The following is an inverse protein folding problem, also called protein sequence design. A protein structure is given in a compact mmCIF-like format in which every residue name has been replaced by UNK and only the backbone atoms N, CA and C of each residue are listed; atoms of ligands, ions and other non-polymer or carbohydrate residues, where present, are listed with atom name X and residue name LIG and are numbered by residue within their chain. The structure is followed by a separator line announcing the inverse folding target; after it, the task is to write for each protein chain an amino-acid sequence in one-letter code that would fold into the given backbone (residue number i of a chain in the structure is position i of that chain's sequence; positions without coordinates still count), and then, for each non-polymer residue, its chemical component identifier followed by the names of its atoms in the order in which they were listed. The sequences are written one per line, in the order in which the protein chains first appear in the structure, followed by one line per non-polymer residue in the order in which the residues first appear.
data_IF_657390960934
#
_entry.id   IF_657390960934
#
_cell.length_a   1.000
_cell.length_b   1.000
_cell.length_c   1.000
_cell.angle_alpha   90.00
_cell.angle_beta   90.00
_cell.angle_gamma   90.00
#
_symmetry.space_group_name_H-M   'P 1'
#
loop_
_entity.id
_entity.type
_entity.pdbx_description
1 polymer ?
#
# COMPACT_ATOMS: atom_id res chain seq x y z
N UNK A 1 -27.93 -1.35 -23.28
CA UNK A 1 -28.83 -0.28 -22.33
C UNK A 1 -28.59 0.61 -22.95
N UNK A 2 -29.42 2.21 -22.81
CA UNK A 2 -29.22 3.45 -22.74
C UNK A 2 -29.08 4.00 -21.49
N UNK A 3 -28.56 4.98 -20.57
CA UNK A 3 -28.72 5.22 -19.51
C UNK A 3 -28.70 6.91 -19.66
N UNK A 4 -29.02 7.53 -18.79
CA UNK A 4 -29.46 9.07 -19.11
C UNK A 4 -28.90 9.22 -18.01
N UNK A 5 -27.41 10.23 -18.31
CA UNK A 5 -26.61 10.99 -16.97
C UNK A 5 -26.67 12.57 -17.01
N UNK A 6 -26.22 13.20 -16.40
CA UNK A 6 -25.86 14.95 -16.54
C UNK A 6 -25.03 15.35 -17.59
N UNK A 7 -24.48 13.85 -18.30
CA UNK A 7 -23.56 14.85 -19.59
C UNK A 7 -24.54 14.50 -20.94
N UNK A 8 -25.52 13.37 -20.65
CA UNK A 8 -26.66 13.35 -21.90
C UNK A 8 -27.00 11.56 -21.80
N UNK A 9 -27.14 11.10 -22.82
CA UNK A 9 -27.40 9.37 -22.97
C UNK A 9 -25.96 8.85 -23.55
N UNK A 10 -25.86 7.92 -22.54
CA UNK A 10 -25.07 7.24 -22.79
C UNK A 10 -25.44 5.24 -22.65
N UNK A 11 -25.01 5.04 -23.83
CA UNK A 11 -24.81 3.19 -24.10
C UNK A 11 -23.95 2.83 -23.21
N UNK A 12 -23.94 1.35 -22.83
CA UNK A 12 -23.57 0.55 -21.95
C UNK A 12 -23.12 -0.20 -22.36
N UNK A 13 -23.30 -0.75 -23.69
CA UNK A 13 -23.31 -2.02 -24.59
C UNK A 13 -21.28 -2.92 -24.78
N UNK A 14 -20.55 -1.71 -24.41
CA UNK A 14 -19.05 -1.96 -24.24
C UNK A 14 -18.61 -1.53 -22.95
N UNK A 15 -19.70 -1.41 -21.92
CA UNK A 15 -18.50 -1.74 -20.45
C UNK A 15 -18.57 -2.45 -19.68
N UNK A 16 -17.46 -2.72 -19.16
CA UNK A 16 -16.62 -3.92 -18.49
C UNK A 16 -16.88 -3.67 -17.32
N UNK A 17 -17.69 -4.87 -16.44
CA UNK A 17 -18.03 -4.54 -14.97
C UNK A 17 -17.40 -5.44 -14.15
N UNK A 18 -16.29 -4.87 -13.14
CA UNK A 18 -16.02 -5.25 -12.62
C UNK A 18 -16.42 -5.40 -11.10
N UNK A 19 -16.68 -6.27 -10.28
CA UNK A 19 -16.89 -6.55 -8.99
C UNK A 19 -15.92 -6.95 -7.76
N UNK A 20 -15.33 -6.25 -6.68
CA UNK A 20 -14.67 -6.83 -5.77
C UNK A 20 -15.64 -6.76 -4.47
N UNK A 21 -15.38 -8.38 -3.59
CA UNK A 21 -15.63 -8.38 -2.22
C UNK A 21 -15.23 -9.33 -1.32
N UNK A 22 -14.93 -9.11 -0.39
CA UNK A 22 -13.63 -9.94 1.04
C UNK A 22 -14.92 -10.89 1.34
N UNK A 23 -15.12 -11.85 0.74
CA UNK A 23 -15.86 -13.25 1.38
C UNK A 23 -15.41 -13.60 2.29
N UNK A 24 -15.22 -12.67 3.55
CA UNK A 24 -14.69 -13.31 4.66
C UNK A 24 -15.81 -14.34 5.25
N UNK A 25 -17.25 -14.27 5.31
CA UNK A 25 -18.35 -15.07 5.92
C UNK A 25 -18.98 -15.40 4.85
N UNK A 26 -19.14 -15.22 3.14
CA UNK A 26 -19.65 -15.74 2.41
C UNK A 26 -19.00 -16.22 1.47
N UNK A 27 -19.51 -17.09 0.34
CA UNK A 27 -18.91 -17.03 -0.79
C UNK A 27 -19.69 -16.75 -1.61
N UNK A 28 -19.16 -16.47 -3.25
CA UNK A 28 -18.95 -15.62 -4.57
C UNK A 28 -20.58 -16.58 -4.80
N UNK A 29 -20.58 -18.13 -4.84
CA UNK A 29 -21.46 -18.75 -4.47
C UNK A 29 -23.19 -18.68 -4.11
N UNK A 30 -23.04 -17.46 -3.15
CA UNK A 30 -23.67 -16.97 -2.26
C UNK A 30 -24.69 -16.08 -2.55
N UNK A 31 -24.21 -15.24 -4.17
CA UNK A 31 -24.78 -14.10 -4.67
C UNK A 31 -26.23 -14.81 -5.12
N UNK A 32 -26.44 -14.00 -5.48
CA UNK A 32 -28.20 -14.41 -6.19
C UNK A 32 -27.49 -14.83 -7.48
N UNK A 33 -28.73 -15.72 -8.24
CA UNK A 33 -27.76 -16.60 -9.39
C UNK A 33 -27.98 -15.94 -10.70
N UNK A 34 -28.68 -14.54 -10.61
CA UNK A 34 -28.71 -13.15 -11.48
C UNK A 34 -27.19 -12.59 -11.59
N UNK A 35 -26.44 -12.42 -10.46
CA UNK A 35 -25.28 -12.05 -10.66
C UNK A 35 -23.90 -12.90 -10.78
N UNK A 36 -24.68 -14.09 -10.02
CA UNK A 36 -23.45 -15.19 -10.67
C UNK A 36 -23.37 -15.59 -12.53
N UNK A 37 -24.52 -15.28 -12.52
CA UNK A 37 -24.80 -15.23 -14.61
C UNK A 37 -24.26 -14.46 -15.23
N UNK A 38 -23.91 -12.99 -14.47
CA UNK A 38 -23.12 -11.65 -15.04
C UNK A 38 -22.13 -11.76 -14.57
N UNK A 39 -21.55 -12.11 -13.86
CA UNK A 39 -20.02 -11.79 -13.22
C UNK A 39 -19.50 -13.46 -13.19
N UNK A 40 -19.97 -14.45 -14.47
CA UNK A 40 -19.48 -15.56 -15.04
C UNK A 40 -17.42 -16.01 -14.61
N UNK A 41 -16.49 -14.80 -14.80
CA UNK A 41 -15.25 -14.64 -14.69
C UNK A 41 -15.15 -14.32 -12.96
N UNK A 42 -14.69 -15.47 -12.10
CA UNK A 42 -13.96 -15.42 -10.86
C UNK A 42 -12.44 -14.92 -10.78
N UNK A 43 -11.99 -14.16 -10.28
CA UNK A 43 -10.28 -14.27 -9.75
C UNK A 43 -10.27 -13.72 -8.22
N UNK A 44 -9.41 -14.81 -7.52
CA UNK A 44 -9.19 -14.95 -6.05
C UNK A 44 -7.40 -14.34 -6.42
N UNK A 45 -7.62 -13.52 -5.36
CA UNK A 45 -6.15 -12.38 -5.05
C UNK A 45 -5.60 -13.17 -4.14
N UNK A 46 -4.33 -13.37 -4.08
CA UNK A 46 -3.36 -14.10 -3.37
C UNK A 46 -2.34 -12.80 -2.12
N UNK A 47 -2.89 -13.33 -0.97
CA UNK A 47 -1.59 -12.16 0.07
C UNK A 47 -0.62 -11.88 -0.62
N UNK A 48 -0.01 -10.60 -0.57
CA UNK A 48 1.69 -10.40 -1.07
C UNK A 48 2.66 -10.69 -0.36
N UNK A 49 3.31 -11.02 -0.86
CA UNK A 49 4.82 -11.75 -0.32
C UNK A 49 5.83 -10.24 -0.07
N UNK A 50 6.87 -10.43 0.37
CA UNK A 50 7.97 -9.43 1.01
C UNK A 50 8.27 -9.17 -0.24
N UNK A 51 8.40 -10.11 -1.65
CA UNK A 51 9.31 -10.21 -2.60
C UNK A 51 8.40 -8.70 -3.44
N UNK A 52 7.07 -9.52 -3.19
CA UNK A 52 5.73 -8.24 -4.14
C UNK A 52 5.89 -6.76 -3.20
N UNK A 53 6.21 -6.73 -1.99
CA UNK A 53 5.96 -5.54 -1.05
C UNK A 53 7.41 -5.02 -1.49
N UNK A 54 8.37 -5.26 -1.89
CA UNK A 54 9.88 -4.68 -2.50
C UNK A 54 9.51 -4.56 -3.75
N UNK A 55 9.18 -5.22 -5.03
CA UNK A 55 8.45 -4.83 -6.10
C UNK A 55 7.46 -3.86 -5.95
N UNK A 56 7.10 -3.66 -5.22
CA UNK A 56 5.75 -1.93 -5.46
C UNK A 56 6.21 -1.16 -5.08
N UNK A 57 7.93 -0.91 -4.20
CA UNK A 57 8.29 -0.19 -3.57
C UNK A 57 9.42 0.57 -4.78
N UNK A 58 9.72 -0.03 -5.76
CA UNK A 58 10.54 -0.10 -6.68
C UNK A 58 10.04 -0.05 -7.99
N UNK A 59 9.20 -1.09 -8.64
CA UNK A 59 9.16 -0.77 -9.90
C UNK A 59 8.04 0.21 -10.95
N UNK A 60 7.13 0.44 -9.95
CA UNK A 60 5.87 1.47 -10.62
C UNK A 60 7.08 2.68 -10.85
N UNK A 61 6.70 3.47 -12.11
CA UNK A 61 7.30 4.95 -12.13
C UNK A 61 7.12 6.26 -11.17
N UNK A 62 6.13 5.55 -10.71
CA UNK A 62 5.67 6.44 -9.07
C UNK A 62 5.37 5.73 -8.14
N UNK A 63 6.78 4.88 -7.97
CA UNK A 63 6.94 4.34 -6.83
C UNK A 63 7.00 5.13 -5.47
N UNK A 64 6.48 4.45 -4.61
CA UNK A 64 6.62 5.24 -2.85
C UNK A 64 7.68 5.94 -2.79
N UNK A 65 8.81 5.18 -3.12
CA UNK A 65 10.11 5.76 -2.56
C UNK A 65 10.49 6.92 -3.26
N UNK A 66 9.96 6.76 -4.99
CA UNK A 66 10.26 8.17 -5.66
C UNK A 66 9.37 8.94 -5.12
N UNK A 67 8.26 8.75 -4.65
CA UNK A 67 7.15 10.04 -3.91
C UNK A 67 7.53 10.81 -3.16
N UNK A 68 7.98 10.10 -2.27
CA UNK A 68 8.76 10.51 -0.76
C UNK A 68 10.02 10.82 -0.88
N UNK A 69 10.71 10.65 -2.06
CA UNK A 69 11.96 11.07 -2.28
C UNK A 69 12.10 12.78 -2.98
N UNK A 70 10.98 12.93 -3.89
CA UNK A 70 10.85 14.23 -4.46
C UNK A 70 9.43 15.04 -3.47
N UNK A 71 8.82 14.55 -2.57
CA UNK A 71 7.75 14.80 -1.43
C UNK A 71 9.19 15.75 -0.57
N UNK A 72 10.06 14.99 0.00
CA UNK A 72 11.05 15.76 0.87
C UNK A 72 11.83 16.42 0.29
N UNK A 73 12.53 16.52 -1.00
CA UNK A 73 13.54 17.43 -2.15
C UNK A 73 12.88 18.47 -1.86
N UNK A 74 11.14 18.64 -1.86
CA UNK A 74 10.35 20.26 -1.57
C UNK A 74 10.57 20.42 -0.14
N UNK A 75 10.60 20.32 0.14
CA UNK A 75 11.45 20.35 2.44
C UNK A 75 12.67 20.46 2.36
N UNK A 76 13.41 20.61 1.26
CA UNK A 76 14.73 20.98 1.23
C UNK A 76 15.90 19.54 1.74
N UNK A 77 15.20 18.22 1.93
CA UNK A 77 15.62 17.05 1.95
C UNK A 77 15.88 16.43 1.40
N UNK A 78 17.47 15.35 0.79
CA UNK A 78 17.92 14.65 0.48
C UNK A 78 17.38 13.62 1.03
N UNK A 79 16.30 12.71 0.28
CA UNK A 79 16.45 11.39 1.17
C UNK A 79 17.21 9.90 -0.19
N UNK A 80 17.91 9.11 0.56
CA UNK A 80 18.07 8.01 -0.59
C UNK A 80 17.86 6.95 0.04
N UNK A 81 17.07 5.94 -0.47
CA UNK A 81 16.91 4.47 -0.11
C UNK A 81 17.74 3.81 -0.75
N UNK A 82 18.41 2.82 -0.04
CA UNK A 82 19.40 1.66 0.36
C UNK A 82 18.60 0.52 -0.35
N UNK A 83 19.37 -0.48 -0.73
CA UNK A 83 18.39 -1.51 -1.50
C UNK A 83 17.93 -2.68 -0.04
N UNK A 84 19.08 -2.76 0.92
CA UNK A 84 18.74 -3.45 1.89
C UNK A 84 17.80 -3.01 3.07
N UNK A 85 17.49 -1.35 3.00
CA UNK A 85 16.77 -0.50 3.05
C UNK A 85 15.01 -0.99 3.12
N UNK A 86 15.19 -0.88 1.70
CA UNK A 86 14.08 -0.88 0.97
C UNK A 86 13.43 -2.90 0.39
N UNK A 87 14.60 -3.42 1.18
CA UNK A 87 14.15 -4.99 1.73
C UNK A 87 13.45 -4.89 3.41
N UNK A 88 13.95 -4.43 4.19
CA UNK A 88 13.79 -4.19 5.13
C UNK A 88 12.31 -3.14 5.77
N UNK A 89 11.98 -2.64 4.76
CA UNK A 89 10.67 -1.60 4.83
C UNK A 89 9.56 -3.11 4.57
N UNK A 90 10.06 -3.83 2.99
CA UNK A 90 9.17 -4.33 2.78
C UNK A 90 9.01 -5.82 3.86
N UNK A 91 9.99 -6.40 4.63
CA UNK A 91 9.41 -7.47 5.35
C UNK A 91 8.68 -7.15 6.82
N UNK A 92 9.29 -5.44 7.05
CA UNK A 92 8.23 -5.25 8.42
C UNK A 92 6.97 -4.84 7.50
N UNK A 93 6.25 -4.33 6.25
CA UNK A 93 5.32 -4.07 6.14
C UNK A 93 4.77 -5.75 5.56
N UNK A 94 5.21 -6.70 5.38
CA UNK A 94 4.78 -8.32 5.61
C UNK A 94 4.83 -8.33 6.76
N UNK A 95 4.99 -8.59 7.48
CA UNK A 95 5.08 -8.31 9.20
C UNK A 95 3.94 -8.25 10.23
N UNK A 96 3.91 -6.91 9.75
CA UNK A 96 2.76 -5.88 10.09
C UNK A 96 1.36 -6.34 9.14
N UNK A 97 1.45 -6.83 8.32
CA UNK A 97 0.20 -7.27 7.59
C UNK A 97 -0.45 -8.64 8.23
N UNK A 98 0.71 -9.85 8.20
CA UNK A 98 0.35 -10.93 8.77
C UNK A 98 -0.44 -10.70 10.10
N UNK A 99 0.59 -10.14 10.93
CA UNK A 99 0.18 -9.88 12.30
C UNK A 99 -1.39 -9.43 12.62
N UNK A 100 -1.53 -8.74 12.11
CA UNK A 100 -3.03 -7.49 12.20
C UNK A 100 -4.17 -7.70 10.68
N UNK A 101 -4.61 -6.57 10.61
CA UNK A 101 -5.81 -6.74 9.74
C UNK A 101 -4.85 -6.84 8.16
N UNK A 102 -4.80 -7.85 7.09
CA UNK A 102 -3.81 -7.71 5.70
C UNK A 102 -5.09 -6.82 4.79
N UNK A 103 -4.28 -5.33 4.83
CA UNK A 103 -4.46 -4.40 4.29
C UNK A 103 -4.20 -4.24 2.63
N UNK A 104 -3.38 -5.56 2.66
CA UNK A 104 -2.51 -5.35 1.33
C UNK A 104 -1.30 -4.31 1.23
N UNK A 105 -1.23 -3.74 -0.31
CA UNK A 105 -0.39 -3.09 -0.60
C UNK A 105 -0.57 -1.23 0.26
N UNK A 106 -1.30 -1.40 0.54
CA UNK A 106 -1.85 0.10 1.46
C UNK A 106 -1.01 -0.15 3.09
N UNK A 107 -0.91 -0.98 3.37
CA UNK A 107 0.51 -1.33 4.39
C UNK A 107 1.60 -0.29 4.06
N UNK A 108 1.88 -0.53 2.83
CA UNK A 108 3.43 0.63 2.67
C UNK A 108 3.32 1.79 3.28
N UNK A 109 1.90 2.41 2.44
CA UNK A 109 1.71 4.25 3.07
C UNK A 109 2.12 4.06 4.41
N UNK A 110 0.95 3.32 5.20
CA UNK A 110 1.29 3.35 6.87
C UNK A 110 2.56 3.35 7.10
N UNK A 111 3.26 2.14 6.54
CA UNK A 111 5.08 1.96 7.05
C UNK A 111 5.63 3.09 6.65
N UNK A 112 5.84 3.78 5.56
CA UNK A 112 6.31 4.72 5.10
C UNK A 112 5.95 6.42 5.77
N UNK A 113 5.25 6.09 6.11
CA UNK A 113 4.65 7.50 6.88
C UNK A 113 5.26 7.63 8.45
N UNK A 114 5.23 6.37 8.88
CA UNK A 114 5.97 6.15 10.62
C UNK A 114 7.23 6.58 10.15
N UNK A 115 8.04 5.97 9.21
CA UNK A 115 9.26 5.75 8.47
C UNK A 115 9.79 7.12 8.94
N UNK A 116 9.16 7.99 8.37
CA UNK A 116 9.67 9.24 7.77
C UNK A 116 8.85 10.30 8.31
N UNK A 117 7.88 9.83 9.79
CA UNK A 117 7.44 10.97 10.67
C UNK A 117 8.43 11.98 11.02
N UNK A 118 9.66 11.00 11.81
CA UNK A 118 10.61 11.99 12.51
C UNK A 118 11.61 13.28 11.43
N UNK A 119 11.76 12.81 10.53
CA UNK A 119 12.35 13.31 9.15
C UNK A 119 11.79 14.27 9.23
N UNK A 120 10.65 14.37 8.51
CA UNK A 120 9.60 14.87 8.26
C UNK A 120 9.13 16.07 9.63
N UNK A 121 9.32 15.95 10.66
CA UNK A 121 9.31 16.77 11.93
C UNK A 121 11.02 17.66 12.14
N UNK A 122 12.04 16.47 11.72
CA UNK A 122 13.31 17.36 11.76
C UNK A 122 13.58 18.16 10.83
N UNK A 123 13.01 18.19 9.63
CA UNK A 123 13.67 18.63 8.09
C UNK A 123 14.71 20.13 8.74
N UNK A 124 13.81 21.16 9.26
CA UNK A 124 14.94 22.33 9.50
C UNK A 124 15.96 22.07 10.34
N UNK A 125 16.20 21.00 11.05
CA UNK A 125 17.66 21.05 11.37
C UNK A 125 18.43 19.72 11.20
N UNK A 126 17.98 18.89 10.04
CA UNK A 126 18.75 18.27 9.56
C UNK A 126 19.53 18.63 8.25
N UNK A 127 21.21 18.62 8.17
CA UNK A 127 21.92 18.92 7.04
C UNK A 127 21.79 17.98 5.75
N UNK A 128 20.85 18.38 4.78
CA UNK A 128 20.95 17.74 3.23
C UNK A 128 20.68 16.78 2.91
N UNK A 129 21.01 15.68 3.55
CA UNK A 129 21.00 14.14 3.17
C UNK A 129 20.93 13.10 4.03
N UNK A 130 19.75 12.65 3.82
CA UNK A 130 19.41 11.05 5.15
C UNK A 130 19.13 9.91 4.53
N UNK A 131 20.40 8.85 4.42
CA UNK A 131 20.28 7.65 3.64
C UNK A 131 19.10 6.71 4.70
N UNK A 132 18.40 6.22 3.84
CA UNK A 132 17.54 5.05 4.64
C UNK A 132 17.85 3.49 4.54
N UNK A 133 18.64 3.03 5.39
CA UNK A 133 19.38 2.05 5.39
C UNK A 133 18.76 0.76 6.16
N UNK A 134 18.59 -0.39 6.58
CA UNK A 134 18.45 -1.05 7.29
C UNK A 134 18.23 -0.89 8.97
N UNK A 135 19.68 -0.36 9.14
CA UNK A 135 19.68 0.14 10.71
C UNK A 135 18.80 1.24 11.06
N UNK A 136 18.83 2.08 9.90
CA UNK A 136 17.88 3.41 10.17
C UNK A 136 16.16 2.69 9.95
N UNK A 137 15.84 1.69 9.34
CA UNK A 137 14.39 1.20 9.55
C UNK A 137 14.16 0.45 10.49
N UNK A 138 15.12 -0.31 11.33
CA UNK A 138 14.79 -0.84 12.47
C UNK A 138 14.89 0.08 13.59
N UNK A 139 15.46 1.00 13.64
CA UNK A 139 15.77 2.25 14.85
C UNK A 139 14.32 2.80 14.51
N UNK A 140 13.62 3.35 13.64
CA UNK A 140 12.31 3.81 13.41
C UNK A 140 11.00 2.96 13.71
N UNK A 141 10.97 1.54 13.44
CA UNK A 141 9.97 0.52 12.96
C UNK A 141 10.09 -0.42 14.15
N UNK A 142 10.96 -0.45 15.07
CA UNK A 142 11.43 -1.66 15.58
C UNK A 142 10.12 -2.12 16.31
N UNK A 143 9.45 -0.68 17.24
CA UNK A 143 8.78 -1.11 18.04
C UNK A 143 7.21 -1.30 17.19
N UNK A 144 7.14 -0.78 15.99
CA UNK A 144 5.98 -1.28 15.00
C UNK A 144 5.92 -2.88 15.10
N UNK A 145 7.29 -3.23 14.73
CA UNK A 145 7.54 -4.49 14.72
C UNK A 145 7.10 -5.50 15.80
N UNK A 146 7.47 -4.95 17.18
CA UNK A 146 7.42 -6.00 18.14
C UNK A 146 5.93 -5.65 18.68
N UNK A 147 5.46 -4.67 18.97
CA UNK A 147 4.10 -4.50 19.30
C UNK A 147 2.71 -4.50 18.55
N UNK A 148 2.41 -5.44 18.75
CA UNK A 148 0.85 -6.24 18.07
C UNK A 148 -0.58 -5.05 18.79
N UNK A 149 0.16 -4.53 19.54
CA UNK A 149 -1.08 -3.21 20.02
C UNK A 149 -0.74 -2.05 19.60
N UNK A 150 0.40 -1.75 19.45
CA UNK A 150 0.80 -0.40 18.04
C UNK A 150 -0.17 -0.42 16.76
N UNK A 151 0.39 -1.78 16.06
CA UNK A 151 0.44 -2.44 14.74
C UNK A 151 -1.29 -1.98 14.43
N UNK A 152 -1.98 -2.04 15.60
CA UNK A 152 -3.43 -2.17 15.34
C UNK A 152 -4.05 -0.23 15.29
N UNK A 153 -3.30 0.43 16.06
CA UNK A 153 -3.69 1.80 15.81
C UNK A 153 -3.25 3.05 14.66
N UNK A 154 -2.52 1.85 13.89
CA UNK A 154 -2.26 2.22 12.54
C UNK A 154 -2.43 2.54 11.22
N UNK A 155 -3.78 2.80 11.13
CA UNK A 155 -4.52 2.59 10.35
C UNK A 155 -4.51 3.71 9.09
#
# INVERSE_FOLDING_TARGET
STVSTKHGMVKTDHILFIASGAFHLSKPSDLIPELQGRLPIRVELSALTPDDFKRILTEPKAALTVQYQELMKTEGLDIEFTEDGISRIAEIAYQVNEGTENIGARRLHTVMERLLESISFEAADIQNKVTIDTDYVNKQLNDLAMDEDLSRFIL
#
